data_IF_108045736775
#
_entry.id   IF_108045736775
#
_cell.length_a   1.000
_cell.length_b   1.000
_cell.length_c   1.000
_cell.angle_alpha   90.00
_cell.angle_beta   90.00
_cell.angle_gamma   90.00
#
_symmetry.space_group_name_H-M   'P 1'
#
loop_
_entity.id
_entity.type
_entity.pdbx_description
1 polymer ?
#
# COMPACT_ATOMS: atom_id res chain seq x y z
N UNK A 1 4.57 5.10 13.12
CA UNK A 1 4.64 4.78 12.26
C UNK A 1 4.94 5.79 10.74
N UNK A 2 5.56 5.19 9.77
CA UNK A 2 5.44 6.80 8.70
C UNK A 2 4.10 6.67 8.01
N UNK A 3 3.96 8.32 7.53
CA UNK A 3 2.72 8.93 6.68
C UNK A 3 2.58 8.65 5.36
N UNK A 4 1.89 7.84 5.16
CA UNK A 4 2.03 7.80 3.36
C UNK A 4 2.31 8.82 2.42
N UNK A 5 2.87 8.99 1.52
CA UNK A 5 2.69 10.52 0.93
C UNK A 5 3.67 9.53 -0.42
N UNK A 6 2.74 10.93 -1.65
CA UNK A 6 3.06 11.04 -2.84
C UNK A 6 4.64 10.86 -3.48
N UNK A 7 5.35 9.77 -4.48
CA UNK A 7 6.03 9.56 -4.24
C UNK A 7 6.90 8.82 -3.72
N UNK A 8 6.60 8.52 -2.59
CA UNK A 8 7.40 7.32 -1.42
C UNK A 8 7.64 5.87 -2.22
N UNK A 9 8.45 5.41 -2.63
CA UNK A 9 8.73 4.33 -2.50
C UNK A 9 8.68 3.53 -1.59
N UNK A 10 8.04 1.94 -1.74
CA UNK A 10 7.05 0.89 -0.77
C UNK A 10 7.10 -0.04 -1.66
N UNK A 11 7.08 -0.89 -0.75
CA UNK A 11 6.84 -2.49 -1.42
C UNK A 11 5.20 -3.07 -1.56
N UNK A 12 4.84 -3.53 -2.63
CA UNK A 12 3.82 -4.35 -2.89
C UNK A 12 3.88 -6.09 -2.93
N UNK A 13 2.83 -6.45 -2.33
CA UNK A 13 3.29 -8.27 -1.98
C UNK A 13 2.20 -8.95 -3.05
N UNK A 14 2.56 -9.31 -4.39
CA UNK A 14 1.86 -9.94 -4.75
C UNK A 14 0.68 -11.38 -4.18
N UNK A 15 -0.35 -11.14 -5.06
CA UNK A 15 -0.99 -11.89 -4.68
C UNK A 15 -0.83 -13.50 -4.85
N UNK A 16 0.00 -13.82 -5.90
CA UNK A 16 0.65 -15.22 -5.81
C UNK A 16 -0.45 -16.07 -6.99
N UNK A 17 -0.41 -17.35 -7.00
CA UNK A 17 -1.56 -17.76 -7.87
C UNK A 17 -2.17 -18.77 -7.06
N UNK A 18 -3.65 -18.91 -7.22
CA UNK A 18 -4.71 -19.78 -6.25
C UNK A 18 -3.82 -21.36 -6.00
N UNK A 19 -3.41 -21.92 -6.79
CA UNK A 19 -2.78 -23.00 -6.86
C UNK A 19 -1.61 -22.85 -6.11
N UNK A 20 -0.66 -21.91 -5.66
CA UNK A 20 0.28 -21.69 -4.84
C UNK A 20 2.07 -22.09 -6.06
N UNK A 21 1.40 -22.02 -7.60
CA UNK A 21 2.11 -22.36 -8.18
C UNK A 21 3.46 -21.26 -7.97
N UNK A 22 2.90 -20.23 -8.05
CA UNK A 22 3.60 -18.80 -7.82
C UNK A 22 3.14 -18.22 -6.29
N UNK A 23 3.78 -18.10 -5.15
CA UNK A 23 3.99 -17.70 -3.94
C UNK A 23 4.14 -16.29 -3.99
N UNK A 24 3.30 -15.38 -2.99
CA UNK A 24 3.40 -13.76 -2.92
C UNK A 24 4.98 -13.16 -2.79
N UNK A 25 5.10 -12.45 -3.27
CA UNK A 25 6.46 -11.55 -3.60
C UNK A 25 6.17 -10.63 -3.13
N UNK A 26 7.13 -9.74 -2.84
CA UNK A 26 7.69 -8.01 -2.79
C UNK A 26 7.85 -7.38 -3.91
N UNK A 27 7.52 -6.32 -4.16
CA UNK A 27 7.46 -5.83 -5.51
C UNK A 27 8.25 -4.33 -4.95
N UNK A 28 8.79 -3.54 -5.83
CA UNK A 28 8.73 -2.40 -5.39
C UNK A 28 7.86 -1.59 -6.19
N UNK A 29 7.11 -0.41 -4.87
CA UNK A 29 6.35 0.55 -5.85
C UNK A 29 6.43 1.72 -5.58
N UNK A 30 5.89 3.10 -5.68
CA UNK A 30 5.72 4.16 -5.84
C UNK A 30 4.42 4.55 -5.45
N UNK A 31 4.06 5.28 -4.70
CA UNK A 31 2.77 5.44 -3.81
C UNK A 31 2.87 6.65 -5.24
N UNK A 32 1.07 6.52 -5.53
CA UNK A 32 0.73 7.51 -6.63
C UNK A 32 -0.38 8.54 -6.19
N UNK A 33 -0.69 7.46 -5.56
CA UNK A 33 -2.33 8.67 -4.85
C UNK A 33 -2.23 8.33 -3.50
N UNK A 34 -2.76 9.31 -2.27
CA UNK A 34 -2.82 9.19 -1.17
C UNK A 34 -5.04 9.71 -1.05
N UNK A 35 -5.53 8.87 -0.58
CA UNK A 35 -6.89 9.32 -0.54
C UNK A 35 -7.04 10.37 0.77
N UNK A 36 -7.48 11.22 0.29
CA UNK A 36 -7.84 12.51 0.94
C UNK A 36 -9.16 11.71 2.10
N UNK A 37 -8.96 11.78 3.22
CA UNK A 37 -10.54 11.44 3.84
C UNK A 37 -10.87 13.15 4.07
N UNK A 38 -12.07 13.02 3.50
CA UNK A 38 -12.53 14.30 3.66
C UNK A 38 -13.36 14.34 5.24
N UNK A 39 -12.87 15.08 6.41
CA UNK A 39 -12.81 15.35 7.42
C UNK A 39 -14.05 15.92 7.39
N UNK A 40 -14.93 16.63 6.99
CA UNK A 40 -15.92 16.99 6.65
C UNK A 40 -17.31 16.09 7.00
N UNK A 41 -16.93 14.99 5.92
CA UNK A 41 -17.90 14.55 5.33
C UNK A 41 -18.02 12.82 6.59
N UNK A 42 -17.01 12.53 7.21
CA UNK A 42 -16.69 11.19 8.16
C UNK A 42 -16.67 11.84 9.44
N UNK A 43 -17.39 12.41 9.99
CA UNK A 43 -16.84 12.80 11.13
C UNK A 43 -16.65 12.04 12.52
N UNK A 44 -16.81 10.64 12.49
CA UNK A 44 -16.31 9.39 13.10
C UNK A 44 -15.46 9.17 13.11
N UNK A 45 -14.54 8.99 11.94
CA UNK A 45 -13.28 9.03 12.29
C UNK A 45 -12.16 9.86 12.83
N UNK A 46 -12.81 11.20 13.63
CA UNK A 46 -11.63 12.42 13.92
C UNK A 46 -11.24 11.79 15.16
N UNK A 47 -11.49 10.71 16.10
CA UNK A 47 -10.04 10.23 17.52
C UNK A 47 -9.69 9.02 16.50
N UNK A 48 -9.61 8.74 15.34
CA UNK A 48 -8.82 7.18 15.02
C UNK A 48 -7.91 8.15 13.53
N UNK A 49 -8.24 9.25 12.76
CA UNK A 49 -7.68 9.99 11.71
C UNK A 49 -6.27 10.12 11.41
N UNK A 50 -5.52 9.96 12.52
CA UNK A 50 -3.89 9.39 12.22
C UNK A 50 -3.78 8.53 12.11
N UNK A 51 -3.93 7.49 12.68
CA UNK A 51 -3.55 6.14 12.46
C UNK A 51 -4.36 5.64 11.23
N UNK A 52 -5.52 6.42 10.89
CA UNK A 52 -6.49 5.47 9.40
C UNK A 52 -5.44 5.95 8.49
N UNK A 53 -5.02 7.49 8.20
CA UNK A 53 -3.80 7.74 7.29
C UNK A 53 -2.42 7.09 7.61
N UNK A 54 -2.34 6.14 8.46
CA UNK A 54 -1.13 5.16 8.75
C UNK A 54 -1.51 4.10 8.19
N UNK A 55 -2.61 4.05 7.89
CA UNK A 55 -2.85 2.03 7.51
C UNK A 55 -3.77 2.53 6.32
N UNK A 56 -3.69 3.78 5.39
CA UNK A 56 -4.33 3.87 4.14
C UNK A 56 -4.54 2.87 2.92
N UNK A 57 -5.48 2.26 2.56
CA UNK A 57 -5.23 2.38 1.24
C UNK A 57 -4.94 3.74 0.38
N UNK A 58 -4.10 3.22 -1.02
CA UNK A 58 -3.11 3.97 -1.78
C UNK A 58 -2.79 3.15 -3.46
N UNK A 59 -2.90 4.77 -4.02
CA UNK A 59 -2.73 3.94 -5.77
C UNK A 59 -1.06 4.03 -5.60
N UNK A 60 -1.18 2.94 -6.09
CA UNK A 60 0.78 2.22 -6.27
C UNK A 60 1.30 2.56 -8.24
N UNK A 61 2.11 2.51 -8.12
CA UNK A 61 2.58 2.11 -9.65
C UNK A 61 3.58 1.05 -9.22
N UNK A 62 3.66 -0.16 -9.42
CA UNK A 62 4.45 -1.17 -9.36
C UNK A 62 5.67 -1.45 -10.41
N UNK A 63 6.71 -1.10 -10.12
CA UNK A 63 8.09 -1.25 -11.19
C UNK A 63 8.47 -2.78 -10.72
N UNK A 64 8.61 -2.91 -12.41
CA UNK A 64 9.42 -4.28 -12.67
C UNK A 64 9.71 -4.58 -13.98
N UNK A 65 10.82 -5.28 -14.56
CA UNK A 65 11.50 -5.18 -15.88
C UNK A 65 10.58 -5.46 -16.32
N UNK A 66 9.69 -6.24 -16.97
CA UNK A 66 8.98 -6.61 -17.69
C UNK A 66 7.44 -5.26 -17.97
N UNK A 67 7.40 -4.06 -17.30
CA UNK A 67 7.00 -3.16 -17.05
C UNK A 67 6.38 -2.26 -15.93
N UNK A 68 5.57 -1.73 -16.07
CA UNK A 68 4.87 -0.79 -14.94
C UNK A 68 3.14 -1.44 -14.79
N UNK A 69 2.57 -1.23 -13.49
CA UNK A 69 1.42 -2.10 -13.14
C UNK A 69 0.82 -0.70 -12.62
N UNK A 70 -0.36 -0.51 -12.46
CA UNK A 70 -0.87 0.70 -11.49
C UNK A 70 -2.05 -0.46 -10.35
N UNK A 71 -1.73 -0.28 -9.19
CA UNK A 71 -2.79 -1.18 -8.43
C UNK A 71 -3.11 -0.11 -7.22
N UNK A 72 -4.10 -0.31 -6.78
CA UNK A 72 -4.82 0.04 -5.29
C UNK A 72 -4.47 -1.15 -4.16
N UNK A 73 -3.98 -0.65 -3.15
CA UNK A 73 -3.42 -1.82 -2.09
C UNK A 73 -3.61 -0.66 -0.74
N UNK A 74 -4.32 -2.26 0.04
CA UNK A 74 -4.28 -1.50 1.46
C UNK A 74 -3.00 -2.11 2.48
N UNK A 75 -2.42 -1.31 3.61
CA UNK A 75 -1.63 -1.31 4.43
C UNK A 75 -1.73 -2.74 5.01
N UNK A 76 -0.67 -3.54 4.92
CA UNK A 76 -0.20 -4.65 6.22
C UNK A 76 0.94 -5.05 6.81
N UNK A 77 1.73 -4.69 7.90
CA UNK A 77 2.78 -5.47 7.91
C UNK A 77 2.92 -6.84 8.54
N UNK A 78 1.79 -7.42 8.13
CA UNK A 78 1.97 -9.23 7.87
C UNK A 78 2.16 -9.70 6.49
N UNK A 79 2.13 -8.73 5.85
CA UNK A 79 2.64 -8.95 4.06
C UNK A 79 1.60 -9.78 3.35
N UNK A 80 0.68 -10.20 3.29
CA UNK A 80 -0.38 -10.69 2.78
C UNK A 80 -0.93 -10.15 1.41
N UNK A 81 -0.80 -11.40 0.70
CA UNK A 81 -0.63 -11.14 -0.96
C UNK A 81 -1.79 -9.72 -1.30
N UNK A 82 -1.58 -9.01 -1.97
CA UNK A 82 -2.50 -7.83 -2.47
C UNK A 82 -2.37 -6.58 -1.09
N UNK A 83 -1.31 -6.34 -0.58
CA UNK A 83 -1.24 -5.23 0.32
C UNK A 83 0.01 -4.57 -0.17
N UNK A 84 0.20 -3.68 0.97
CA UNK A 84 1.58 -2.65 0.57
C UNK A 84 2.21 -2.53 2.25
N UNK A 85 3.31 -2.55 2.24
CA UNK A 85 4.56 -1.86 3.81
C UNK A 85 5.45 -1.23 3.28
N UNK A 86 5.80 -0.33 4.39
CA UNK A 86 7.40 0.30 4.39
C UNK A 86 8.20 -0.79 4.06
N UNK A 87 9.41 -0.32 3.39
CA UNK A 87 10.67 -1.37 3.46
C UNK A 87 11.11 -1.48 4.76
N UNK A 88 11.70 -2.74 4.70
CA UNK A 88 12.90 -3.00 5.81
C UNK A 88 13.60 -1.72 6.51
N UNK A 89 13.60 -1.27 7.73
CA UNK A 89 14.79 -1.08 7.81
C UNK A 89 15.63 -1.48 7.43
N UNK A 90 17.49 -0.78 6.77
CA UNK A 90 18.65 -1.53 6.91
C UNK A 90 19.31 -0.49 7.75
#
# INVERSE_FOLDING_TARGET
>A
MSKPSVGRIVHYVSYGTPGGEYTPQCRAAIITEVPHVDEARTPELHAEGEELQARGRVGLALLNPSGMFFNEADYDEQHHGGTWHWPERV
#
